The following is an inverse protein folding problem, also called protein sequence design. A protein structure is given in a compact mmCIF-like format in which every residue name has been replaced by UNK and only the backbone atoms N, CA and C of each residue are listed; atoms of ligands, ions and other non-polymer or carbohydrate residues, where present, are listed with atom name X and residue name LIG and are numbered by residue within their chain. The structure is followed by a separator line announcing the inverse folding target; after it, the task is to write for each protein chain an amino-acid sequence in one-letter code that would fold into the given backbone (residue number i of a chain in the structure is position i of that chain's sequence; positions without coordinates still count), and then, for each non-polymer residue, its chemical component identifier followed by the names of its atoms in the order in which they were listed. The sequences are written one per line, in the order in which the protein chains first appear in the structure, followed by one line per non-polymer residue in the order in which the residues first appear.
data_IF_470235629504
#
_entry.id   IF_470235629504
#
_cell.length_a   1.000
_cell.length_b   1.000
_cell.length_c   1.000
_cell.angle_alpha   90.00
_cell.angle_beta   90.00
_cell.angle_gamma   90.00
#
_symmetry.space_group_name_H-M   'P 1'
#
loop_
_entity.id
_entity.type
_entity.pdbx_description
1 polymer ?
#
# COMPACT_ATOMS: atom_id res chain seq x y z
N UNK A 1 56.80 -21.70 -19.96
CA UNK A 1 55.54 -21.27 -20.05
C UNK A 1 55.20 -20.04 -20.57
N UNK A 2 55.03 -19.69 -21.51
CA UNK A 2 55.29 -18.37 -22.30
C UNK A 2 54.41 -17.41 -21.70
N UNK A 3 54.60 -15.57 -21.47
CA UNK A 3 53.89 -14.76 -20.62
C UNK A 3 52.49 -14.73 -21.51
N UNK A 4 51.94 -15.00 -22.51
CA UNK A 4 51.04 -14.98 -23.19
C UNK A 4 49.72 -16.33 -22.18
N UNK A 5 50.67 -16.84 -21.44
CA UNK A 5 49.50 -18.55 -20.75
C UNK A 5 48.89 -17.81 -19.15
N UNK A 6 50.09 -17.07 -18.82
CA UNK A 6 49.65 -16.53 -17.54
C UNK A 6 48.52 -15.10 -17.96
N UNK A 7 48.59 -14.45 -18.92
CA UNK A 7 47.66 -12.87 -19.23
C UNK A 7 46.36 -14.31 -19.68
N UNK A 8 46.12 -15.10 -20.38
CA UNK A 8 44.88 -15.67 -20.63
C UNK A 8 44.54 -16.56 -19.38
N UNK A 9 44.92 -17.00 -17.97
CA UNK A 9 44.82 -17.38 -17.27
C UNK A 9 44.38 -16.47 -16.61
N UNK A 10 44.60 -15.50 -15.60
CA UNK A 10 44.38 -14.29 -15.34
C UNK A 10 43.16 -13.47 -15.59
N UNK A 11 43.38 -13.08 -17.07
CA UNK A 11 41.97 -12.95 -18.15
C UNK A 11 40.65 -13.85 -17.64
N UNK A 12 41.00 -15.04 -17.78
CA UNK A 12 39.80 -16.34 -17.44
C UNK A 12 39.25 -15.90 -16.31
N UNK A 13 40.15 -15.69 -15.42
CA UNK A 13 39.61 -15.68 -13.61
C UNK A 13 38.76 -15.08 -13.31
N UNK A 14 39.34 -13.68 -14.14
CA UNK A 14 38.54 -12.65 -14.00
C UNK A 14 37.49 -12.53 -14.56
N UNK A 15 37.52 -12.58 -15.78
CA UNK A 15 36.17 -13.04 -16.57
C UNK A 15 35.07 -13.93 -15.49
N UNK A 16 35.37 -14.62 -14.92
CA UNK A 16 34.53 -16.11 -13.89
C UNK A 16 34.48 -14.81 -13.20
N UNK A 17 35.09 -14.09 -12.43
CA UNK A 17 34.44 -12.95 -11.17
C UNK A 17 33.41 -12.49 -11.31
N UNK A 18 33.54 -11.66 -13.31
CA UNK A 18 33.08 -10.69 -13.26
C UNK A 18 31.50 -10.96 -13.83
N UNK A 19 31.71 -12.16 -14.22
CA UNK A 19 30.24 -13.09 -14.75
C UNK A 19 29.53 -13.42 -12.96
N UNK A 20 29.89 -13.83 -12.25
CA UNK A 20 29.42 -13.90 -11.47
C UNK A 20 28.84 -12.95 -10.67
N UNK A 21 29.48 -12.49 -10.80
CA UNK A 21 28.74 -10.43 -9.99
C UNK A 21 27.70 -10.06 -10.62
N UNK A 22 27.99 -10.82 -12.35
CA UNK A 22 26.64 -9.51 -13.01
C UNK A 22 24.98 -10.72 -12.27
N UNK A 23 25.94 -12.26 -12.70
CA UNK A 23 24.36 -12.95 -12.91
C UNK A 23 23.61 -12.63 -11.09
N UNK A 24 24.50 -12.79 -10.11
CA UNK A 24 23.83 -12.03 -8.44
C UNK A 24 23.48 -11.11 -8.53
N UNK A 25 23.86 -9.74 -9.54
CA UNK A 25 23.28 -8.58 -9.66
C UNK A 25 22.25 -8.87 -10.52
N UNK A 26 21.61 -9.27 -11.83
CA UNK A 26 20.47 -9.52 -12.36
C UNK A 26 19.61 -9.99 -11.44
N UNK A 27 19.91 -11.32 -10.64
CA UNK A 27 19.01 -11.82 -10.13
C UNK A 27 18.10 -10.89 -9.01
N UNK A 28 18.89 -9.94 -8.44
CA UNK A 28 18.61 -9.25 -7.54
C UNK A 28 18.05 -8.16 -8.11
N UNK A 29 18.27 -8.12 -9.53
CA UNK A 29 17.46 -6.43 -10.00
C UNK A 29 16.18 -6.92 -10.50
N UNK A 30 16.11 -8.33 -10.80
CA UNK A 30 14.65 -9.10 -11.34
C UNK A 30 13.84 -9.03 -10.33
N UNK A 31 14.24 -9.73 -8.81
CA UNK A 31 13.34 -9.95 -7.58
C UNK A 31 13.25 -8.24 -7.30
N UNK A 32 13.91 -7.24 -6.78
CA UNK A 32 13.49 -6.09 -6.34
C UNK A 32 12.81 -5.31 -7.48
N UNK A 33 12.60 -5.70 -8.65
CA UNK A 33 11.61 -5.06 -9.94
C UNK A 33 10.76 -5.68 -9.70
N UNK A 34 10.04 -7.08 -9.52
CA UNK A 34 8.85 -8.35 -9.17
C UNK A 34 8.29 -7.83 -8.12
N UNK A 35 9.05 -7.89 -6.88
CA UNK A 35 9.06 -7.88 -5.41
C UNK A 35 7.54 -7.37 -5.71
N UNK A 36 6.69 -8.05 -4.64
CA UNK A 36 5.40 -7.57 -3.93
C UNK A 36 5.99 -5.83 -3.08
N UNK A 37 4.86 -5.33 -3.12
CA UNK A 37 4.86 -3.94 -2.66
C UNK A 37 3.63 -3.56 -2.37
N UNK A 38 3.52 -4.32 -0.69
CA UNK A 38 2.24 -3.57 0.30
C UNK A 38 2.36 -2.01 0.50
N UNK A 39 1.20 -1.32 0.61
CA UNK A 39 1.11 -0.08 1.24
C UNK A 39 -0.17 0.25 1.49
N UNK A 40 -0.05 0.73 2.96
CA UNK A 40 -1.46 0.98 3.58
C UNK A 40 -1.34 3.07 3.48
N UNK A 41 -2.51 3.60 3.19
CA UNK A 41 -3.15 4.38 3.14
C UNK A 41 -4.19 5.25 3.89
N UNK A 42 -4.99 6.15 4.11
CA UNK A 42 -5.73 6.75 3.79
C UNK A 42 -6.51 7.02 2.87
N UNK A 43 -7.21 7.00 2.14
CA UNK A 43 -8.50 7.33 1.04
C UNK A 43 -9.66 8.09 1.20
N UNK A 44 -10.25 9.25 0.58
CA UNK A 44 -11.29 10.15 1.24
C UNK A 44 -11.84 10.36 -0.15
N UNK A 45 -13.53 9.78 0.42
CA UNK A 45 -14.45 9.65 -0.65
C UNK A 45 -15.34 10.44 -0.28
N UNK A 46 -16.08 11.78 -0.94
CA UNK A 46 -17.03 12.60 -0.48
C UNK A 46 -18.50 12.30 -1.14
N UNK A 47 -19.14 12.04 0.12
CA UNK A 47 -20.38 11.89 -0.75
C UNK A 47 -21.81 12.83 0.13
N UNK A 48 -21.94 13.80 -1.02
CA UNK A 48 -23.02 14.90 -0.72
C UNK A 48 -21.79 16.15 0.81
N UNK A 49 -22.37 15.95 1.38
CA UNK A 49 -21.89 16.41 2.48
C UNK A 49 -20.85 16.21 3.37
N UNK A 50 -20.77 14.76 3.23
CA UNK A 50 -20.12 14.15 4.49
C UNK A 50 -18.55 13.74 3.94
N UNK A 51 -17.37 13.09 4.21
CA UNK A 51 -16.75 13.07 4.04
C UNK A 51 -16.61 11.65 4.62
N UNK A 52 -15.96 10.29 4.12
CA UNK A 52 -15.75 9.39 4.20
C UNK A 52 -14.35 9.05 4.47
N UNK A 53 -13.72 8.51 5.70
CA UNK A 53 -12.01 7.98 5.41
C UNK A 53 -12.36 6.85 5.68
N UNK A 54 -11.39 6.08 4.38
CA UNK A 54 -11.00 4.66 4.23
C UNK A 54 -9.94 4.57 4.60
N UNK A 55 -9.76 3.28 5.70
CA UNK A 55 -8.23 2.68 5.01
C UNK A 55 -7.63 1.98 4.14
N UNK A 56 -6.99 2.32 2.98
CA UNK A 56 -6.79 0.90 2.03
C UNK A 56 -5.16 0.56 2.25
N UNK A 57 -5.75 -1.08 2.20
CA UNK A 57 -4.49 -1.70 1.74
C UNK A 57 -4.00 -1.86 0.75
N UNK A 58 -3.05 -2.05 -0.62
CA UNK A 58 -2.87 -2.38 -1.71
C UNK A 58 -1.08 -2.99 -1.74
N UNK A 59 -1.75 -3.80 -2.91
CA UNK A 59 -0.33 -4.53 -3.48
C UNK A 59 0.13 -3.78 -4.57
N UNK A 60 0.79 -2.76 -4.87
CA UNK A 60 1.49 -1.84 -6.08
C UNK A 60 2.18 -2.97 -6.72
N UNK A 61 3.21 -4.03 -5.95
CA UNK A 61 3.60 -5.14 -6.40
C UNK A 61 3.69 -5.67 -7.62
N UNK A 62 4.30 -6.31 -8.48
CA UNK A 62 4.29 -7.12 -9.71
C UNK A 62 3.99 -8.89 -9.42
N UNK A 63 4.06 -9.00 -7.93
CA UNK A 63 4.06 -10.40 -7.76
C UNK A 63 2.76 -10.60 -6.43
N UNK A 64 2.31 -11.45 -6.27
CA UNK A 64 1.25 -12.09 -5.13
C UNK A 64 2.13 -11.68 -3.69
N UNK A 65 1.16 -10.99 -3.20
CA UNK A 65 2.15 -10.96 -1.38
C UNK A 65 0.84 -11.59 -0.51
N UNK A 66 1.15 -12.53 0.41
CA UNK A 66 0.29 -13.35 1.28
C UNK A 66 0.84 -12.74 2.81
N UNK A 67 -0.36 -12.01 3.03
CA UNK A 67 0.04 -11.52 4.30
C UNK A 67 -0.15 -12.08 5.73
N UNK A 68 1.01 -12.37 6.48
CA UNK A 68 0.80 -12.94 7.56
C UNK A 68 0.34 -12.42 9.25
N UNK A 69 0.31 -11.02 8.90
CA UNK A 69 -0.02 -10.67 10.45
C UNK A 69 -0.25 -8.83 10.12
N UNK A 70 -1.09 -8.71 10.87
CA UNK A 70 -1.59 -7.03 10.74
C UNK A 70 -1.53 -6.53 12.20
N UNK A 71 -1.09 -5.76 12.81
CA UNK A 71 -1.44 -5.16 13.76
C UNK A 71 -1.26 -3.33 13.96
N UNK A 72 -1.96 -2.99 14.65
CA UNK A 72 -2.61 -1.53 14.54
C UNK A 72 -2.24 -1.27 15.92
N UNK A 73 -0.67 -0.02 16.05
CA UNK A 73 -0.62 0.56 17.13
C UNK A 73 -1.08 2.05 17.52
N UNK A 74 -1.91 2.60 18.16
CA UNK A 74 -3.10 1.74 19.03
C UNK A 74 -3.60 1.22 17.99
N UNK A 75 -4.66 0.06 18.72
CA UNK A 75 -6.25 -0.61 18.18
C UNK A 75 -6.55 0.41 17.59
N UNK A 76 -7.27 0.83 16.39
CA UNK A 76 -8.12 0.70 15.88
C UNK A 76 -9.31 0.11 15.55
N UNK A 77 -11.01 0.24 15.40
CA UNK A 77 -11.87 -0.50 15.29
C UNK A 77 -12.82 0.33 14.23
N UNK A 78 -13.05 -0.52 13.56
CA UNK A 78 -13.99 -0.09 12.11
C UNK A 78 -14.94 0.54 12.99
N UNK A 79 -15.42 1.54 12.57
CA UNK A 79 -16.67 2.54 12.68
C UNK A 79 -18.07 1.60 12.40
N UNK A 80 -18.32 0.44 11.67
CA UNK A 80 -19.25 -0.28 10.92
C UNK A 80 -19.57 -1.50 11.79
N UNK A 81 -18.78 -2.43 11.64
CA UNK A 81 -18.53 -3.35 12.30
C UNK A 81 -18.23 -3.88 13.71
N UNK A 82 -17.08 -2.87 14.29
CA UNK A 82 -16.82 -2.25 15.58
C UNK A 82 -15.71 -3.52 15.58
N UNK A 83 -14.83 -4.50 14.99
CA UNK A 83 -13.92 -5.03 14.89
C UNK A 83 -12.66 -3.92 14.53
N UNK A 84 -11.47 -4.75 15.32
CA UNK A 84 -10.00 -4.18 14.86
C UNK A 84 -9.92 -4.60 13.08
N UNK A 85 -9.76 -3.32 12.79
CA UNK A 85 -9.42 -2.89 11.32
C UNK A 85 -8.57 -4.29 10.46
N UNK A 86 -8.69 -4.87 10.00
CA UNK A 86 -8.04 -5.33 9.24
C UNK A 86 -7.42 -6.96 10.40
N UNK A 87 -8.19 -6.95 11.25
CA UNK A 87 -7.94 -8.38 11.81
C UNK A 87 -8.10 -10.28 10.99
N UNK A 88 -8.98 -9.34 9.99
CA UNK A 88 -9.17 -10.60 9.25
C UNK A 88 -8.27 -11.31 7.99
N UNK A 89 -7.09 -10.18 7.83
CA UNK A 89 -6.42 -10.02 6.67
C UNK A 89 -5.24 -11.59 6.88
N UNK A 90 -5.16 -11.29 8.08
CA UNK A 90 -4.07 -13.06 8.55
C UNK A 90 -4.69 -13.83 7.70
N UNK A 91 -3.17 -14.80 6.53
CA UNK A 91 -3.06 -15.93 5.32
C UNK A 91 -3.74 -15.13 4.13
N UNK A 92 -4.63 -13.75 4.20
CA UNK A 92 -5.05 -13.53 2.80
C UNK A 92 -3.94 -13.13 1.81
N UNK A 93 -3.84 -13.73 0.59
CA UNK A 93 -3.24 -13.09 -0.38
C UNK A 93 -3.67 -12.18 -1.41
N UNK A 94 -3.15 -10.82 -1.98
CA UNK A 94 -3.63 -9.73 -2.61
C UNK A 94 -2.57 -9.86 -4.06
N UNK A 95 -3.64 -10.24 -4.43
CA UNK A 95 -2.64 -10.05 -6.05
C UNK A 95 -2.18 -8.83 -6.63
N UNK A 96 -1.00 -8.59 -7.43
CA UNK A 96 -0.79 -6.94 -8.12
C UNK A 96 -1.76 -6.43 -8.14
N UNK A 97 -2.24 -5.10 -8.10
CA UNK A 97 -3.15 -3.99 -8.07
C UNK A 97 -4.07 -4.29 -7.23
N UNK A 98 -4.62 -5.20 -6.69
CA UNK A 98 -5.88 -5.82 -5.63
C UNK A 98 -5.50 -4.36 -4.36
N UNK A 99 -6.58 -4.70 -4.39
CA UNK A 99 -7.02 -3.70 -2.64
C UNK A 99 -7.65 -3.85 -1.58
N UNK A 100 -7.69 -3.93 -0.20
CA UNK A 100 -8.79 -3.92 0.53
C UNK A 100 -8.92 -2.85 1.16
N UNK A 101 -9.94 -2.37 1.56
CA UNK A 101 -10.68 -0.96 2.20
C UNK A 101 -11.72 -1.55 3.56
N UNK A 102 -11.47 -0.35 4.40
CA UNK A 102 -11.96 -0.12 5.70
C UNK A 102 -12.39 0.69 6.14
N UNK A 103 -13.35 0.99 6.32
CA UNK A 103 -14.25 1.79 6.61
C UNK A 103 -13.35 2.61 7.97
N UNK A 104 -12.47 4.15 7.86
CA UNK A 104 -11.91 4.68 9.87
C UNK A 104 -13.19 5.65 10.23
N UNK A 105 -13.55 6.60 9.16
CA UNK A 105 -14.47 7.78 10.05
C UNK A 105 -15.68 7.80 8.53
N UNK A 106 -16.80 8.01 9.29
CA UNK A 106 -17.94 8.50 8.07
C UNK A 106 -18.27 9.58 7.90
N UNK A 107 -17.55 10.72 9.26
CA UNK A 107 -17.57 11.70 8.60
C UNK A 107 -15.94 12.55 9.24
N UNK A 108 -15.16 12.38 8.18
CA UNK A 108 -14.04 12.79 8.33
C UNK A 108 -13.32 14.00 8.99
N UNK A 109 -14.71 15.11 9.10
CA UNK A 109 -14.19 16.34 9.20
C UNK A 109 -15.22 17.06 10.88
N UNK A 110 -16.11 16.39 10.89
CA UNK A 110 -16.97 16.95 12.29
C UNK A 110 -17.24 16.20 13.48
N UNK A 111 -16.27 14.83 13.32
CA UNK A 111 -16.08 14.18 14.90
C UNK A 111 -14.81 14.47 15.11
N UNK A 112 -15.01 15.18 16.20
CA UNK A 112 -13.78 15.28 17.27
C UNK A 112 -12.64 14.46 17.96
N UNK A 113 -13.64 12.85 18.01
CA UNK A 113 -12.80 11.90 19.02
C UNK A 113 -11.98 11.22 18.29
N UNK A 114 -11.61 10.97 16.86
CA UNK A 114 -10.81 10.01 16.19
C UNK A 114 -10.51 11.09 15.12
N UNK A 115 -10.98 12.07 14.95
CA UNK A 115 -9.54 12.51 14.04
C UNK A 115 -8.28 13.06 14.53
N UNK A 116 -7.39 12.72 15.25
CA UNK A 116 -6.23 13.06 16.10
C UNK A 116 -5.92 11.67 16.38
N UNK A 117 -6.08 10.60 15.96
CA UNK A 117 -5.80 8.44 16.85
C UNK A 117 -4.40 8.92 15.12
N UNK A 118 -3.01 9.56 15.65
CA UNK A 118 -2.08 8.66 14.92
C UNK A 118 -1.46 7.61 15.25
N UNK A 119 -1.36 6.85 14.23
CA UNK A 119 -1.33 5.15 14.74
C UNK A 119 -0.28 4.67 13.72
N UNK A 120 0.21 3.05 14.30
CA UNK A 120 1.35 2.60 13.31
C UNK A 120 0.89 1.32 12.99
N UNK A 121 0.80 0.59 11.82
CA UNK A 121 0.81 -0.25 11.16
C UNK A 121 2.21 -1.18 10.85
N UNK A 122 1.85 -2.17 12.03
CA UNK A 122 2.80 -3.05 11.50
C UNK A 122 2.67 -4.34 10.38
N UNK A 123 2.86 -4.68 9.45
CA UNK A 123 2.99 -5.66 8.39
C UNK A 123 3.95 -6.58 8.72
N UNK A 124 3.45 -7.81 8.73
CA UNK A 124 4.39 -8.98 7.70
C UNK A 124 4.02 -9.96 6.62
N UNK A 125 4.25 -9.98 5.81
CA UNK A 125 3.55 -10.50 4.46
C UNK A 125 4.77 -11.17 3.86
N UNK A 126 4.50 -12.14 3.32
CA UNK A 126 5.61 -12.88 2.55
C UNK A 126 5.28 -12.73 0.68
N UNK A 127 6.00 -13.09 0.34
CA UNK A 127 6.45 -12.92 -1.28
C UNK A 127 6.37 -14.89 -2.24
N UNK A 128 6.07 -14.74 -3.08
CA UNK A 128 6.18 -15.87 -3.71
C UNK A 128 7.52 -16.57 -3.89
N UNK A 129 8.28 -16.45 -3.22
CA UNK A 129 9.74 -17.18 -3.11
C UNK A 129 9.78 -17.63 -1.42
N UNK A 130 8.37 -17.01 -0.63
CA UNK A 130 8.36 -17.74 0.88
C UNK A 130 9.22 -17.20 1.53
N UNK A 131 9.71 -15.37 0.87
CA UNK A 131 10.78 -14.76 2.12
C UNK A 131 9.63 -13.76 2.87
N UNK A 132 10.01 -13.69 3.89
CA UNK A 132 9.53 -12.64 5.02
C UNK A 132 9.84 -11.40 4.73
N UNK A 133 8.92 -10.43 4.64
CA UNK A 133 8.75 -9.18 4.66
C UNK A 133 8.24 -8.65 5.87
N UNK A 134 9.06 -7.09 6.30
CA UNK A 134 8.03 -6.76 7.55
C UNK A 134 8.34 -5.08 7.65
N UNK A 135 7.10 -4.59 7.23
CA UNK A 135 7.50 -2.82 7.29
C UNK A 135 6.22 -2.27 8.32
N UNK A 136 6.96 -1.01 8.64
CA UNK A 136 6.29 -0.40 9.33
C UNK A 136 5.47 0.90 9.22
N UNK A 137 3.93 1.54 8.73
CA UNK A 137 3.37 2.43 8.28
C UNK A 137 3.03 3.10 8.95
N UNK A 138 3.48 4.73 9.61
CA UNK A 138 2.88 5.80 9.84
C UNK A 138 1.88 6.58 9.49
N UNK A 139 0.64 5.90 10.17
CA UNK A 139 -0.60 6.56 9.44
C UNK A 139 -0.61 8.04 10.36
N UNK A 140 -0.23 8.94 9.92
CA UNK A 140 -0.47 10.50 10.33
C UNK A 140 -2.02 11.50 9.74
N UNK A 141 -2.89 11.81 10.32
CA UNK A 141 -3.92 12.47 9.86
C UNK A 141 -3.69 13.92 9.82
N UNK A 142 -2.55 14.82 10.12
CA UNK A 142 -2.12 15.76 9.79
C UNK A 142 -2.47 16.35 8.42
N UNK A 143 -2.38 15.58 7.44
CA UNK A 143 -2.39 15.94 6.02
C UNK A 143 -3.93 16.33 5.96
N UNK A 144 -4.51 16.02 6.13
CA UNK A 144 -6.31 16.60 6.76
C UNK A 144 -6.47 18.22 6.39
N UNK A 145 -5.23 19.17 7.16
CA UNK A 145 -5.46 20.39 7.63
C UNK A 145 -5.32 20.88 5.74
N UNK A 146 -4.50 20.04 5.11
CA UNK A 146 -4.17 20.50 3.88
C UNK A 146 -5.05 20.11 2.42
N UNK A 147 -6.19 19.01 3.30
CA UNK A 147 -6.98 18.97 2.23
C UNK A 147 -7.96 19.86 1.94
N UNK A 148 -8.80 19.84 0.73
CA UNK A 148 -9.66 20.93 0.51
C UNK A 148 -11.32 20.13 0.08
N UNK A 149 -12.57 19.98 0.65
CA UNK A 149 -13.51 19.59 0.01
C UNK A 149 -14.34 20.61 0.37
N UNK A 150 -15.17 21.13 -1.35
CA UNK A 150 -16.05 21.58 -1.50
C UNK A 150 -17.56 21.10 -0.68
N UNK A 151 -18.04 21.79 -0.19
CA UNK A 151 -19.69 21.08 0.42
C UNK A 151 -20.79 20.98 -0.63
N UNK A 152 -21.46 20.46 -0.91
CA UNK A 152 -22.45 20.22 -2.00
C UNK A 152 -24.08 20.59 -1.31
N UNK A 153 -23.84 22.21 -0.92
CA UNK A 153 -25.65 22.33 -0.50
C UNK A 153 -26.47 22.21 -1.07
N UNK A 154 -27.79 21.13 -1.45
CA UNK A 154 -28.62 21.12 -1.38
C UNK A 154 -29.44 19.94 -1.59
N UNK A 155 -30.63 19.61 -1.35
CA UNK A 155 -31.60 18.40 -0.99
C UNK A 155 -31.79 18.03 -2.46
N UNK A 156 -30.49 17.41 -3.34
CA UNK A 156 -30.56 16.79 -4.60
C UNK A 156 -31.28 15.56 -4.77
N UNK A 157 -31.86 15.37 -5.81
CA UNK A 157 -32.51 14.01 -6.51
C UNK A 157 -31.36 12.82 -6.61
N UNK A 158 -31.77 11.76 -6.37
CA UNK A 158 -31.03 10.56 -6.18
C UNK A 158 -29.83 10.84 -7.63
N UNK A 159 -30.91 10.82 -8.86
CA UNK A 159 -29.92 11.02 -10.47
C UNK A 159 -28.83 12.27 -9.99
N UNK A 160 -29.21 13.36 -9.72
CA UNK A 160 -28.44 14.20 -9.34
C UNK A 160 -27.12 14.06 -8.16
N UNK A 161 -27.22 13.23 -6.97
CA UNK A 161 -26.44 12.68 -6.25
C UNK A 161 -25.47 11.72 -7.45
N UNK A 162 -25.84 10.63 -7.90
CA UNK A 162 -25.12 9.84 -8.70
C UNK A 162 -24.21 10.52 -10.16
N UNK A 163 -24.71 11.23 -10.65
CA UNK A 163 -24.18 12.10 -11.41
C UNK A 163 -22.76 12.98 -10.72
N UNK A 164 -22.94 13.61 -9.66
CA UNK A 164 -21.99 14.39 -9.00
C UNK A 164 -21.05 13.55 -8.28
N UNK A 165 -21.29 12.06 -7.68
CA UNK A 165 -20.11 11.54 -6.97
C UNK A 165 -20.29 10.41 -8.20
N UNK A 166 -20.04 10.34 -9.73
CA UNK A 166 -19.38 9.71 -10.65
C UNK A 166 -18.80 11.07 -11.58
N UNK A 167 -18.86 12.11 -11.44
CA UNK A 167 -17.60 12.81 -11.50
C UNK A 167 -16.73 13.03 -10.71
N UNK A 168 -17.26 13.26 -9.51
CA UNK A 168 -16.17 13.13 -8.12
C UNK A 168 -14.76 11.92 -8.21
N UNK A 169 -15.43 10.80 -8.29
CA UNK A 169 -14.56 9.87 -9.03
C UNK A 169 -13.95 9.62 -10.31
N UNK A 170 -14.21 10.00 -11.60
CA UNK A 170 -13.50 10.48 -12.46
C UNK A 170 -12.44 11.45 -12.03
N UNK A 171 -12.76 12.38 -11.52
CA UNK A 171 -11.80 13.52 -11.35
C UNK A 171 -10.97 13.03 -10.38
N UNK A 172 -10.81 12.07 -9.81
CA UNK A 172 -10.40 11.12 -8.72
C UNK A 172 -9.26 10.15 -9.36
N UNK A 173 -9.57 9.48 -10.41
CA UNK A 173 -9.23 8.66 -11.51
C UNK A 173 -8.03 9.22 -12.30
N UNK A 174 -8.12 10.54 -12.99
CA UNK A 174 -7.24 10.92 -13.67
C UNK A 174 -6.02 11.55 -13.24
#
# INVERSE_FOLDING_TARGET
MALTDWIQSVSAIVALIISTIAIVQTNRTIYDSNKPYISFFFDYIQVLDDVHQYIVVKNFGKTRATIKKVTLNPKVQNEMTKDIVFSHLEGTSLAPGQSFTATFSSNAFTNTDRNHLDFTIHVEYEDELHKLIKDDFFMTQRNKKDMFFTKSTTNIAMNETVSRTAEELLRKRI
#
